data_IF_418320319676
#
_entry.id   IF_418320319676
#
_cell.length_a   1.000
_cell.length_b   1.000
_cell.length_c   1.000
_cell.angle_alpha   90.00
_cell.angle_beta   90.00
_cell.angle_gamma   90.00
#
_symmetry.space_group_name_H-M   'P 1'
#
loop_
_entity.id
_entity.type
_entity.pdbx_description
1 polymer ?
#
# COMPACT_ATOMS: atom_id res chain seq x y z
N UNK A 1 8.90 15.34 9.15
CA UNK A 1 8.29 14.91 8.28
C UNK A 1 7.20 13.97 8.75
N UNK A 2 6.25 13.76 8.52
CA UNK A 2 5.24 13.29 8.79
C UNK A 2 5.45 11.54 7.86
N UNK A 3 5.35 10.73 8.86
CA UNK A 3 5.51 9.64 8.29
C UNK A 3 4.70 8.85 7.54
N UNK A 4 3.28 9.74 7.76
CA UNK A 4 1.90 8.75 7.48
C UNK A 4 2.01 9.45 6.08
N UNK A 5 1.84 11.01 5.48
CA UNK A 5 1.98 11.46 4.47
C UNK A 5 3.29 10.73 3.31
N UNK A 6 4.40 10.34 3.75
CA UNK A 6 5.29 9.80 3.17
C UNK A 6 4.78 8.35 2.58
N UNK A 7 4.89 7.35 3.73
CA UNK A 7 4.30 5.72 3.59
C UNK A 7 2.88 6.03 2.48
N UNK A 8 2.28 6.82 2.22
CA UNK A 8 0.67 7.15 1.63
C UNK A 8 1.49 7.94 0.76
N UNK A 9 2.79 8.07 0.02
CA UNK A 9 2.78 8.76 -1.42
C UNK A 9 2.37 9.91 -1.65
N UNK A 10 1.54 10.78 -1.08
CA UNK A 10 0.93 11.57 -0.63
C UNK A 10 1.53 13.22 -0.21
N UNK A 11 0.85 14.10 -0.77
CA UNK A 11 1.77 15.03 -0.05
C UNK A 11 0.51 15.83 0.96
N UNK A 12 1.39 16.19 2.31
CA UNK A 12 0.98 16.59 3.76
C UNK A 12 -0.22 17.56 3.40
N UNK A 13 -0.14 18.31 2.60
CA UNK A 13 -1.43 19.42 2.21
C UNK A 13 -2.90 18.55 2.45
N UNK A 14 -2.49 17.21 2.05
CA UNK A 14 -3.43 16.62 1.71
C UNK A 14 -4.18 15.90 2.84
N UNK A 15 -3.71 15.89 3.82
CA UNK A 15 -3.81 15.00 5.32
C UNK A 15 -4.96 16.22 5.88
N UNK A 16 -4.77 16.97 6.15
CA UNK A 16 -5.55 17.94 6.60
C UNK A 16 -6.47 18.26 6.62
N UNK A 17 -7.19 18.16 5.55
CA UNK A 17 -8.43 18.71 5.17
C UNK A 17 -9.32 17.67 5.07
N UNK A 18 -10.81 17.53 4.97
CA UNK A 18 -11.88 16.82 5.29
C UNK A 18 -12.08 16.03 3.77
N UNK A 19 -10.91 15.42 3.14
CA UNK A 19 -10.88 14.19 2.25
C UNK A 19 -11.37 12.46 2.41
N UNK A 20 -11.83 12.34 1.64
CA UNK A 20 -11.52 10.42 1.61
C UNK A 20 -10.79 10.34 0.43
N UNK A 21 -10.03 8.83 1.28
CA UNK A 21 -8.76 8.35 0.51
C UNK A 21 -8.98 6.76 0.05
N UNK A 22 -9.09 6.28 -1.56
CA UNK A 22 -9.22 5.23 -1.84
C UNK A 22 -7.63 4.52 -2.30
N UNK A 23 -7.34 3.52 -1.59
CA UNK A 23 -6.44 3.30 -1.64
C UNK A 23 -6.71 1.80 -2.95
N UNK A 24 -6.24 1.90 -4.57
CA UNK A 24 -6.36 0.57 -5.13
C UNK A 24 -4.77 -0.05 -5.04
N UNK A 25 -5.06 -0.92 -5.08
CA UNK A 25 -4.01 -2.64 -5.02
C UNK A 25 -4.04 -3.48 -5.94
N UNK A 26 -3.00 -3.46 -6.82
CA UNK A 26 -3.13 -4.96 -7.85
C UNK A 26 -2.05 -5.81 -7.62
N UNK A 27 -2.23 -6.66 -6.81
CA UNK A 27 -1.38 -8.04 -5.93
C UNK A 27 -0.95 -9.08 -7.23
N UNK A 28 0.43 -9.57 -6.98
CA UNK A 28 0.86 -10.73 -8.11
C UNK A 28 1.30 -11.30 -7.01
N UNK A 29 0.69 -12.66 -6.92
CA UNK A 29 0.67 -13.70 -5.98
C UNK A 29 1.77 -14.98 -6.30
N UNK A 30 3.33 -14.46 -6.02
CA UNK A 30 4.20 -15.72 -6.44
C UNK A 30 4.65 -17.20 -5.94
N UNK A 31 4.50 -16.69 -4.24
CA UNK A 31 4.65 -17.72 -3.72
C UNK A 31 3.82 -18.00 -2.12
N UNK A 32 3.28 -19.07 -1.62
CA UNK A 32 2.49 -18.50 -0.31
C UNK A 32 3.41 -20.06 0.70
N UNK A 33 3.22 -19.83 1.69
CA UNK A 33 3.93 -20.38 3.14
C UNK A 33 2.92 -20.72 3.78
N UNK A 34 2.97 -21.83 4.71
CA UNK A 34 2.32 -21.50 6.00
C UNK A 34 2.99 -22.55 7.04
N UNK A 35 3.05 -22.02 7.91
CA UNK A 35 3.69 -23.19 8.76
C UNK A 35 2.37 -24.26 9.51
N UNK A 36 2.71 -25.21 9.62
CA UNK A 36 2.19 -26.76 10.27
C UNK A 36 2.31 -26.35 11.65
N UNK A 37 1.58 -25.61 12.60
CA UNK A 37 1.68 -25.20 13.83
C UNK A 37 1.66 -26.50 14.78
N UNK A 38 1.71 -27.66 14.48
CA UNK A 38 1.72 -28.76 15.31
C UNK A 38 3.19 -29.24 15.00
N UNK A 39 3.48 -29.68 13.63
CA UNK A 39 4.71 -30.11 13.47
C UNK A 39 6.10 -29.41 13.64
N UNK A 40 6.13 -27.60 13.06
CA UNK A 40 7.05 -27.10 12.41
C UNK A 40 7.06 -26.03 13.48
N UNK A 41 6.48 -26.00 14.76
CA UNK A 41 6.68 -25.08 16.08
C UNK A 41 7.13 -26.25 16.74
N UNK A 42 7.21 -27.64 16.90
CA UNK A 42 8.20 -28.08 17.90
C UNK A 42 9.39 -28.51 17.13
N UNK A 43 9.55 -28.75 16.20
CA UNK A 43 10.70 -28.33 15.25
C UNK A 43 11.69 -27.51 14.99
N UNK A 44 10.64 -26.79 14.56
CA UNK A 44 11.66 -25.04 14.42
C UNK A 44 12.61 -24.67 15.68
N UNK A 45 13.69 -24.68 15.32
CA UNK A 45 14.65 -23.36 16.34
C UNK A 45 14.33 -21.81 16.17
N UNK A 46 13.86 -21.39 17.75
CA UNK A 46 14.22 -20.23 17.62
C UNK A 46 15.61 -19.50 16.67
N UNK A 47 15.28 -18.22 16.58
CA UNK A 47 16.17 -17.47 15.94
C UNK A 47 16.98 -17.09 17.17
N UNK A 48 18.33 -17.15 16.93
CA UNK A 48 19.75 -16.99 17.89
C UNK A 48 19.06 -15.89 18.81
N UNK A 49 18.50 -14.50 18.38
CA UNK A 49 18.02 -12.92 19.04
C UNK A 49 16.79 -13.54 19.74
N UNK A 50 15.93 -14.06 19.28
CA UNK A 50 14.58 -14.20 19.94
C UNK A 50 14.91 -15.27 20.84
N UNK A 51 15.91 -16.50 20.90
CA UNK A 51 16.13 -17.18 22.07
C UNK A 51 17.23 -16.45 23.15
N UNK A 52 18.08 -15.54 22.78
CA UNK A 52 18.48 -14.64 23.97
C UNK A 52 17.39 -13.44 24.79
N UNK A 53 16.93 -13.03 24.03
CA UNK A 53 15.77 -12.22 24.50
C UNK A 53 15.02 -12.68 25.22
N UNK A 54 14.26 -14.19 25.07
CA UNK A 54 13.37 -15.23 25.93
C UNK A 54 14.32 -15.70 27.52
N UNK A 55 15.60 -15.43 27.43
CA UNK A 55 16.08 -15.80 28.34
C UNK A 55 15.91 -14.62 29.52
N UNK A 56 15.94 -13.52 29.29
CA UNK A 56 15.89 -12.43 30.40
C UNK A 56 14.04 -11.80 30.56
N UNK A 57 12.86 -12.71 29.54
CA UNK A 57 11.90 -12.77 30.41
C UNK A 57 11.45 -13.31 32.27
N UNK A 58 10.99 -12.15 32.85
CA UNK A 58 10.55 -12.84 33.98
C UNK A 58 8.96 -12.34 33.91
N UNK A 59 8.44 -13.91 34.31
CA UNK A 59 6.67 -13.37 34.03
C UNK A 59 5.98 -12.66 34.78
N UNK A 60 7.16 -12.26 35.89
CA UNK A 60 6.58 -11.33 36.69
C UNK A 60 6.57 -9.69 36.57
N UNK A 61 7.47 -9.34 35.80
CA UNK A 61 8.41 -8.27 35.23
C UNK A 61 7.90 -7.60 34.20
N UNK A 62 6.70 -6.66 33.91
CA UNK A 62 6.18 -6.23 32.74
C UNK A 62 7.23 -5.28 32.02
N UNK A 63 8.13 -4.80 32.58
CA UNK A 63 9.56 -4.13 31.85
C UNK A 63 10.16 -5.15 31.19
N UNK A 64 10.69 -6.06 31.40
CA UNK A 64 11.32 -7.20 30.39
C UNK A 64 10.61 -8.06 29.52
N UNK A 65 8.84 -8.16 30.07
CA UNK A 65 8.20 -8.45 28.56
C UNK A 65 7.91 -7.22 28.02
N UNK A 66 7.64 -6.06 28.04
CA UNK A 66 7.45 -5.15 26.98
C UNK A 66 8.93 -4.57 26.17
N UNK A 67 9.81 -5.06 26.95
CA UNK A 67 11.27 -5.22 26.23
C UNK A 67 11.19 -6.15 25.07
N UNK A 68 11.09 -7.25 25.27
CA UNK A 68 10.60 -8.32 24.53
C UNK A 68 9.54 -7.84 23.54
N UNK A 69 8.32 -7.46 23.84
CA UNK A 69 7.56 -7.43 22.78
C UNK A 69 8.71 -5.70 21.80
N UNK A 70 8.88 -5.41 22.26
CA UNK A 70 9.46 -4.14 21.32
C UNK A 70 10.54 -4.64 20.05
N UNK A 71 11.68 -5.93 20.77
CA UNK A 71 12.43 -5.85 19.90
C UNK A 71 12.65 -7.18 19.08
N UNK A 72 11.18 -8.00 19.49
CA UNK A 72 11.24 -9.05 18.67
C UNK A 72 9.91 -9.32 18.27
N UNK A 73 8.68 -8.54 18.89
CA UNK A 73 7.65 -8.47 18.23
C UNK A 73 6.41 -9.55 19.25
N UNK A 74 4.95 -9.37 19.32
CA UNK A 74 4.28 -9.44 19.91
C UNK A 74 3.43 -10.65 19.08
N UNK A 75 3.67 -10.93 17.70
CA UNK A 75 3.46 -11.79 16.77
C UNK A 75 4.53 -12.08 15.81
N UNK A 76 3.93 -13.50 15.99
CA UNK A 76 4.74 -14.92 14.67
C UNK A 76 4.20 -14.64 13.55
N UNK A 77 4.55 -14.78 12.36
CA UNK A 77 4.22 -15.06 10.80
C UNK A 77 3.94 -15.85 10.58
N UNK A 78 2.85 -16.99 10.94
CA UNK A 78 2.07 -18.28 10.72
C UNK A 78 2.10 -18.82 9.19
N UNK A 79 1.82 -18.01 8.41
CA UNK A 79 1.50 -18.16 7.09
C UNK A 79 1.98 -16.55 6.38
N UNK A 80 2.20 -16.87 4.94
CA UNK A 80 2.31 -15.78 4.58
C UNK A 80 2.53 -15.72 3.00
N UNK A 81 2.01 -15.14 1.85
CA UNK A 81 2.32 -15.17 0.91
C UNK A 81 3.42 -13.86 0.09
N UNK A 82 4.41 -14.17 -0.24
CA UNK A 82 4.96 -13.46 -1.15
C UNK A 82 4.71 -13.38 -2.45
N UNK A 83 4.44 -12.08 -2.84
CA UNK A 83 4.02 -11.58 -3.78
C UNK A 83 4.69 -9.84 -4.44
N UNK A 84 4.42 -9.64 -5.52
CA UNK A 84 4.56 -8.51 -6.06
C UNK A 84 3.46 -7.62 -6.19
N UNK A 85 3.20 -6.03 -6.05
CA UNK A 85 2.23 -5.57 -5.89
C UNK A 85 2.20 -4.07 -6.23
N UNK A 86 1.68 -3.45 -6.74
CA UNK A 86 1.59 -2.13 -6.96
C UNK A 86 0.05 -1.02 -6.77
N UNK A 87 0.75 -0.01 -5.74
CA UNK A 87 -0.68 0.37 -4.97
C UNK A 87 -0.27 1.55 -5.07
N UNK A 88 -1.89 2.44 -5.39
CA UNK A 88 -2.22 4.26 -5.58
C UNK A 88 -2.81 4.67 -4.44
N UNK A 89 -2.70 5.77 -3.75
CA UNK A 89 -3.67 6.38 -3.20
C UNK A 89 -4.02 7.62 -4.03
N UNK A 90 -5.52 7.58 -4.16
CA UNK A 90 -6.32 8.32 -4.97
C UNK A 90 -7.05 9.34 -4.14
N UNK A 91 -7.22 10.34 -3.57
CA UNK A 91 -7.44 12.01 -2.95
C UNK A 91 -9.41 12.34 -3.53
N UNK A 92 -10.41 12.69 -2.63
CA UNK A 92 -11.47 12.39 -3.59
C UNK A 92 -11.81 13.74 -2.19
N UNK A 93 -12.99 14.03 -2.73
CA UNK A 93 -13.88 15.15 -1.89
C UNK A 93 -14.93 14.24 -1.76
N UNK A 94 -15.39 14.19 -0.53
CA UNK A 94 -16.30 13.84 0.34
C UNK A 94 -17.21 13.21 -0.70
N UNK A 95 -18.15 14.22 -1.11
CA UNK A 95 -19.22 13.75 -2.17
C UNK A 95 -18.92 12.86 -3.26
N UNK A 96 -17.71 13.10 -3.65
CA UNK A 96 -17.13 12.43 -5.02
C UNK A 96 -16.96 10.71 -4.49
N UNK A 97 -16.57 10.77 -3.39
CA UNK A 97 -16.17 9.43 -2.56
C UNK A 97 -17.05 8.70 -2.02
N UNK A 98 -17.96 9.55 -1.79
CA UNK A 98 -19.68 8.59 -1.17
C UNK A 98 -20.21 8.13 -2.25
N UNK A 99 -20.16 8.66 -3.53
CA UNK A 99 -20.90 8.40 -4.78
C UNK A 99 -20.36 7.01 -5.32
N UNK A 100 -19.06 7.48 -5.48
CA UNK A 100 -17.88 5.85 -5.99
C UNK A 100 -18.19 4.96 -5.10
N UNK A 101 -18.39 5.59 -3.51
CA UNK A 101 -18.76 3.84 -2.31
C UNK A 101 -20.41 3.25 -2.91
N UNK A 102 -21.12 3.93 -2.96
CA UNK A 102 -22.25 3.27 -2.91
C UNK A 102 -22.39 2.53 -4.65
N UNK A 103 -21.71 3.23 -5.47
CA UNK A 103 -21.18 1.98 -6.88
C UNK A 103 -20.77 1.17 -6.63
N UNK A 104 -19.95 0.82 -5.47
CA UNK A 104 -18.88 0.02 -5.42
C UNK A 104 -19.68 -1.27 -4.87
N UNK A 105 -20.77 -0.47 -4.10
CA UNK A 105 -20.96 -1.65 -3.60
C UNK A 105 -22.50 -2.35 -3.98
N UNK A 106 -22.97 -1.70 -5.31
CA UNK A 106 -24.03 -2.51 -5.95
C UNK A 106 -23.56 -3.19 -7.22
N UNK A 107 -24.04 -4.36 -6.85
CA UNK A 107 -23.48 -5.55 -8.31
C UNK A 107 -23.74 -5.17 -9.72
N UNK A 108 -24.55 -4.10 -10.09
CA UNK A 108 -24.74 -3.55 -10.99
C UNK A 108 -23.72 -2.94 -11.41
N UNK A 109 -22.42 -3.28 -12.18
CA UNK A 109 -21.14 -2.32 -11.70
C UNK A 109 -20.81 -1.84 -13.26
N UNK A 110 -20.79 -0.78 -13.99
CA UNK A 110 -20.57 0.09 -14.97
C UNK A 110 -19.44 0.24 -14.78
N UNK A 111 -18.11 -0.60 -15.40
CA UNK A 111 -16.72 -0.07 -15.11
C UNK A 111 -16.70 1.51 -15.85
N UNK A 112 -17.19 2.10 -17.25
CA UNK A 112 -16.92 3.16 -17.60
C UNK A 112 -17.36 4.23 -16.55
N UNK A 113 -18.14 4.04 -16.12
CA UNK A 113 -18.28 5.47 -15.05
C UNK A 113 -17.68 5.08 -14.16
N UNK A 114 -17.68 4.36 -13.49
CA UNK A 114 -15.96 3.85 -12.61
C UNK A 114 -14.85 4.76 -12.95
N UNK A 115 -14.63 4.80 -13.90
CA UNK A 115 -13.37 5.15 -14.58
C UNK A 115 -13.10 6.80 -14.31
N UNK A 116 -14.53 6.77 -14.46
CA UNK A 116 -15.05 8.57 -14.59
C UNK A 116 -14.28 9.32 -13.76
N UNK A 117 -14.48 8.20 -12.26
CA UNK A 117 -14.43 8.74 -10.94
C UNK A 117 -13.10 9.10 -11.03
N UNK A 118 -12.02 8.33 -11.65
CA UNK A 118 -10.64 8.42 -11.54
C UNK A 118 -9.93 9.36 -12.51
N UNK A 119 -10.64 10.58 -12.87
CA UNK A 119 -10.82 11.35 -13.95
C UNK A 119 -9.91 12.88 -13.15
N UNK A 120 -9.49 13.89 -13.54
CA UNK A 120 -9.28 15.30 -12.82
C UNK A 120 -10.53 15.66 -11.99
N UNK A 121 -11.51 15.44 -12.70
CA UNK A 121 -12.94 15.85 -12.44
C UNK A 121 -13.51 15.73 -10.96
N UNK A 122 -13.37 14.36 -10.79
CA UNK A 122 -14.19 13.71 -9.40
C UNK A 122 -13.33 13.77 -8.12
N UNK A 123 -11.51 13.64 -8.64
CA UNK A 123 -10.61 13.66 -7.74
C UNK A 123 -9.95 14.85 -7.71
N UNK A 124 -9.68 15.32 -6.25
CA UNK A 124 -8.35 16.50 -5.90
C UNK A 124 -6.86 15.59 -6.62
N UNK A 125 -6.18 14.79 -5.75
CA UNK A 125 -4.85 14.38 -6.07
C UNK A 125 -4.64 12.81 -6.45
N UNK A 126 -3.73 12.97 -6.85
CA UNK A 126 -3.53 11.54 -6.95
C UNK A 126 -1.87 11.15 -6.00
N UNK A 127 -1.90 10.21 -5.41
CA UNK A 127 -0.81 9.38 -4.50
C UNK A 127 0.82 9.06 -5.99
N UNK A 128 1.81 8.77 -5.42
CA UNK A 128 2.52 7.89 -6.02
C UNK A 128 2.67 7.04 -6.22
N UNK A 129 2.59 6.07 -7.43
CA UNK A 129 2.51 4.69 -7.46
C UNK A 129 3.88 3.96 -6.40
N UNK A 130 3.34 3.42 -5.82
CA UNK A 130 4.06 2.70 -5.00
C UNK A 130 4.75 0.99 -5.18
N UNK A 131 5.62 0.10 -5.09
CA UNK A 131 6.05 -0.82 -5.31
C UNK A 131 5.39 -1.55 -3.74
N UNK A 132 5.11 -2.85 -3.64
CA UNK A 132 4.67 -3.41 -2.48
C UNK A 132 5.89 -4.30 -2.12
N UNK A 133 6.60 -4.52 -2.94
CA UNK A 133 8.29 -5.29 -2.90
C UNK A 133 9.26 -4.95 -3.30
N UNK A 134 10.21 -5.33 -2.95
CA UNK A 134 11.85 -4.74 -3.28
C UNK A 134 12.39 -5.02 -4.72
N UNK A 135 11.36 -5.54 -5.38
CA UNK A 135 11.58 -5.56 -6.69
C UNK A 135 11.72 -4.00 -7.43
N UNK A 136 12.83 -3.42 -7.42
CA UNK A 136 13.30 -1.75 -8.21
C UNK A 136 13.09 -1.84 -9.61
N UNK A 137 12.92 -3.15 -10.46
CA UNK A 137 12.43 -2.91 -11.48
C UNK A 137 11.42 -2.52 -12.12
N UNK A 138 10.34 -3.09 -11.59
CA UNK A 138 8.99 -2.74 -11.35
C UNK A 138 8.57 -1.44 -11.51
N UNK A 139 9.35 -0.58 -10.04
CA UNK A 139 9.68 0.79 -9.60
C UNK A 139 9.60 1.69 -10.84
N UNK A 140 11.19 1.09 -11.70
CA UNK A 140 11.80 1.85 -13.04
C UNK A 140 10.72 1.80 -14.27
N UNK A 141 10.47 0.77 -14.47
CA UNK A 141 9.20 0.85 -15.24
C UNK A 141 7.96 1.71 -15.24
N UNK A 142 7.84 1.93 -14.50
CA UNK A 142 6.54 2.90 -14.01
C UNK A 142 7.23 3.95 -13.90
N UNK A 143 7.94 4.69 -13.56
CA UNK A 143 8.84 5.72 -13.46
C UNK A 143 8.83 6.24 -15.47
N UNK A 144 9.49 4.86 -15.72
CA UNK A 144 9.71 5.18 -17.58
C UNK A 144 8.78 5.51 -17.92
N UNK A 145 7.11 4.55 -18.19
CA UNK A 145 6.57 5.05 -18.61
C UNK A 145 5.48 6.07 -18.61
N UNK A 146 5.51 6.39 -16.95
CA UNK A 146 5.13 8.20 -16.77
C UNK A 146 5.28 8.94 -17.54
N UNK A 147 7.04 8.85 -17.66
CA UNK A 147 7.96 9.97 -18.31
C UNK A 147 7.47 10.32 -19.90
N UNK A 148 7.42 8.90 -20.77
CA UNK A 148 6.47 8.55 -21.97
C UNK A 148 5.81 9.37 -22.15
N UNK A 149 4.21 8.92 -21.20
CA UNK A 149 3.15 9.69 -21.11
C UNK A 149 3.50 11.36 -21.32
N UNK A 150 4.06 12.28 -20.31
CA UNK A 150 4.05 13.34 -20.42
C UNK A 150 4.53 14.43 -21.60
N UNK A 151 5.70 13.00 -22.09
CA UNK A 151 6.25 13.63 -23.26
C UNK A 151 5.15 13.96 -24.57
N UNK A 152 4.55 12.57 -24.27
CA UNK A 152 3.19 12.41 -25.65
C UNK A 152 2.19 13.87 -25.61
N UNK A 153 1.82 13.82 -24.31
CA UNK A 153 0.29 14.98 -23.75
C UNK A 153 1.15 16.21 -24.15
N UNK A 154 2.50 16.34 -23.88
CA UNK A 154 2.88 18.06 -24.12
C UNK A 154 2.59 18.04 -26.22
N UNK A 155 3.11 17.16 -26.16
CA UNK A 155 2.87 17.55 -28.05
C UNK A 155 1.51 17.41 -29.18
N UNK A 156 0.67 17.01 -28.02
CA UNK A 156 -0.80 17.49 -28.85
C UNK A 156 -1.30 18.74 -28.37
N UNK A 157 -0.72 19.34 -28.04
CA UNK A 157 -1.29 20.81 -27.55
C UNK A 157 -0.83 22.50 -27.84
N UNK A 158 0.08 21.39 -29.25
CA UNK A 158 0.65 22.33 -29.98
C UNK A 158 0.23 22.85 -31.37
N UNK A 159 -0.57 22.21 -32.09
CA UNK A 159 -0.94 21.84 -33.26
C UNK A 159 -2.89 22.25 -33.46
N UNK A 160 -3.20 22.93 -32.42
CA UNK A 160 -4.60 23.39 -32.71
C UNK A 160 -4.77 25.21 -32.29
N UNK A 161 -3.66 25.79 -32.58
CA UNK A 161 -3.99 27.30 -32.84
C UNK A 161 -3.88 28.21 -33.69
N UNK A 162 -3.15 27.67 -34.84
CA UNK A 162 -3.22 28.28 -36.21
C UNK A 162 -3.68 27.33 -37.31
N UNK A 163 -5.21 28.26 -37.90
CA UNK A 163 -5.66 27.44 -38.52
C UNK A 163 -7.05 27.77 -38.73
#
# INVERSE_FOLDING_TARGET
>A
VDLLSFKKGISHSHITQSRSYLLVMIDWYNQQASLNLTEDIITSNLSEQAAKFAEFLSPNETATLNNFITNIGSHYVSSYVIGDGLFQVFVFKENSYRELKVMLKTSHFNVEKMINFFSSVYRNSVGHIMVKSGFVILGMWLLFSRQHQDKTGKHTSKTESDG
#
